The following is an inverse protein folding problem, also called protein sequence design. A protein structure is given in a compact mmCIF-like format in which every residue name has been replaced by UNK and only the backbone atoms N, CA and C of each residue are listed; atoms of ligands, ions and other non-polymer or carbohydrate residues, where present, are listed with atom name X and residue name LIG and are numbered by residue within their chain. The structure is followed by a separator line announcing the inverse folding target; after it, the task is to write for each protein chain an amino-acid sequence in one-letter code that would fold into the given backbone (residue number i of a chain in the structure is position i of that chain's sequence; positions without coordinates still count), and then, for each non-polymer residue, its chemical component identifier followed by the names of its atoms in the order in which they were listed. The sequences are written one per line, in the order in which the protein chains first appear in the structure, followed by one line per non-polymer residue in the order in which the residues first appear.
data_IF_163945487658
#
_entry.id   IF_163945487658
#
_cell.length_a   1.000
_cell.length_b   1.000
_cell.length_c   1.000
_cell.angle_alpha   90.00
_cell.angle_beta   90.00
_cell.angle_gamma   90.00
#
_symmetry.space_group_name_H-M   'P 1'
#
loop_
_entity.id
_entity.type
_entity.pdbx_description
1 polymer ?
#
# COMPACT_ATOMS: atom_id res chain seq x y z
N UNK A 1 -0.40 2.84 56.80
CA UNK A 1 -1.57 2.31 55.87
C UNK A 1 -1.86 2.85 54.55
N UNK A 2 -1.67 2.63 53.39
CA UNK A 2 -2.59 3.20 52.40
C UNK A 2 -2.90 5.03 52.21
N UNK A 3 -2.43 5.38 51.29
CA UNK A 3 -2.64 5.64 49.65
C UNK A 3 -3.63 6.30 49.52
N UNK A 4 -3.97 7.65 48.76
CA UNK A 4 -4.39 8.18 47.85
C UNK A 4 -4.04 9.59 47.54
N UNK A 5 -3.38 9.87 46.96
CA UNK A 5 -3.04 10.90 46.24
C UNK A 5 -4.37 11.50 45.41
N UNK A 6 -4.53 12.35 45.44
CA UNK A 6 -5.59 12.64 44.45
C UNK A 6 -5.01 13.16 43.14
N UNK A 7 -4.35 12.76 42.28
CA UNK A 7 -3.74 13.07 41.29
C UNK A 7 -4.90 13.60 40.20
N UNK A 8 -6.19 14.10 40.53
CA UNK A 8 -6.88 14.41 39.21
C UNK A 8 -6.61 16.25 39.34
N UNK A 9 -6.17 16.42 37.43
CA UNK A 9 -6.21 17.85 36.76
C UNK A 9 -4.64 17.47 36.40
N UNK A 10 -4.26 16.93 35.41
CA UNK A 10 -3.55 17.12 34.12
C UNK A 10 -4.05 16.25 33.29
N UNK A 11 -4.91 16.25 32.90
CA UNK A 11 -5.88 16.01 31.38
C UNK A 11 -6.21 17.24 30.90
N UNK A 12 -5.27 18.31 30.97
CA UNK A 12 -5.61 19.50 29.52
C UNK A 12 -5.10 18.70 28.46
N UNK A 13 -5.78 18.40 27.83
CA UNK A 13 -6.27 18.36 26.39
C UNK A 13 -4.76 18.69 25.53
N UNK A 14 -4.04 17.77 25.19
CA UNK A 14 -2.80 17.84 24.09
C UNK A 14 -4.13 17.50 23.28
N UNK A 15 -5.10 18.15 22.60
CA UNK A 15 -5.85 18.11 21.23
C UNK A 15 -4.72 18.13 20.38
N UNK A 16 -3.93 17.01 19.99
CA UNK A 16 -2.76 17.07 19.48
C UNK A 16 -3.19 16.93 17.83
N UNK A 17 -3.07 18.38 17.45
CA UNK A 17 -3.06 18.49 16.20
C UNK A 17 -3.71 16.89 15.36
N UNK A 18 -4.83 16.95 14.62
CA UNK A 18 -4.89 15.67 13.81
C UNK A 18 -4.13 16.86 12.20
N UNK A 19 -2.74 16.69 12.40
CA UNK A 19 -2.23 16.35 11.15
C UNK A 19 -3.38 15.56 10.12
N UNK A 20 -3.55 16.77 8.96
CA UNK A 20 -4.54 16.44 8.16
C UNK A 20 -3.87 15.21 7.39
N UNK A 21 -4.27 14.12 7.33
CA UNK A 21 -3.83 12.62 6.78
C UNK A 21 -3.78 13.02 5.53
N UNK A 22 -2.72 13.19 4.92
CA UNK A 22 -2.07 12.52 3.96
C UNK A 22 -2.04 11.12 3.34
N UNK A 23 -3.64 10.51 3.38
CA UNK A 23 -3.63 9.19 3.75
C UNK A 23 -4.42 9.09 1.81
N UNK A 24 -3.68 8.27 1.57
CA UNK A 24 -4.12 8.03 0.34
C UNK A 24 -5.47 6.96 0.86
N UNK A 25 -6.20 6.94 0.12
CA UNK A 25 -8.02 6.19 0.12
C UNK A 25 -7.57 4.85 -0.60
N UNK A 26 -6.98 4.37 -0.36
CA UNK A 26 -6.83 2.83 -0.97
C UNK A 26 -7.52 1.77 -0.42
N UNK A 27 -7.29 0.54 -0.93
CA UNK A 27 -7.61 -0.46 0.42
C UNK A 27 -7.06 -0.21 1.24
N UNK A 28 -7.92 -0.97 2.72
CA UNK A 28 -7.22 -1.03 4.09
C UNK A 28 -7.30 -2.47 4.50
N UNK A 29 -6.08 -2.92 3.88
CA UNK A 29 -6.21 -3.82 4.37
C UNK A 29 -4.57 -4.71 4.97
N UNK A 30 -4.24 -6.01 5.67
CA UNK A 30 -3.48 -5.66 6.25
C UNK A 30 -2.28 -6.89 5.60
N UNK A 31 -0.80 -5.96 5.88
CA UNK A 31 0.43 -6.46 5.23
C UNK A 31 0.56 -7.46 6.08
N UNK A 32 0.82 -8.75 5.27
CA UNK A 32 1.58 -9.79 5.17
C UNK A 32 2.96 -10.41 4.83
N UNK A 33 3.97 -10.82 5.61
CA UNK A 33 5.26 -10.87 4.91
C UNK A 33 5.80 -11.84 6.19
N UNK A 34 7.09 -12.34 4.91
CA UNK A 34 7.92 -13.76 5.76
C UNK A 34 9.00 -12.94 6.24
N UNK A 35 9.16 -11.36 6.44
CA UNK A 35 10.46 -11.39 6.84
C UNK A 35 11.47 -10.55 5.58
N UNK A 36 11.29 -11.07 4.58
CA UNK A 36 12.01 -10.61 3.49
C UNK A 36 11.84 -9.82 2.98
N UNK A 37 12.73 -8.83 1.97
CA UNK A 37 12.00 -7.84 0.95
C UNK A 37 11.73 -7.92 0.04
N UNK A 38 12.07 -9.17 -0.81
CA UNK A 38 12.12 -10.14 -2.17
C UNK A 38 12.27 -9.03 -3.28
N UNK A 39 13.93 -8.00 -3.10
CA UNK A 39 14.39 -7.43 -4.02
C UNK A 39 14.35 -8.30 -5.60
N UNK A 40 14.03 -9.39 -5.48
CA UNK A 40 13.96 -10.12 -6.73
C UNK A 40 13.14 -10.34 -7.68
N UNK A 41 11.70 -9.45 -6.82
CA UNK A 41 10.46 -9.08 -7.20
C UNK A 41 10.28 -7.50 -7.40
N UNK A 42 10.54 -6.70 -6.82
CA UNK A 42 10.47 -5.06 -6.45
C UNK A 42 11.24 -4.60 -7.20
N UNK A 43 12.05 -5.24 -7.69
CA UNK A 43 13.15 -4.81 -8.54
C UNK A 43 13.14 -4.73 -10.60
N UNK A 44 12.02 -6.11 -10.49
CA UNK A 44 11.96 -6.50 -11.73
C UNK A 44 10.77 -5.73 -12.98
N UNK A 45 9.70 -4.98 -12.11
CA UNK A 45 8.80 -4.23 -13.04
C UNK A 45 8.22 -2.74 -12.25
N UNK A 46 7.92 -2.14 -13.09
CA UNK A 46 6.94 -0.89 -12.98
C UNK A 46 6.13 -1.22 -11.97
N UNK A 47 5.36 -0.74 -11.09
CA UNK A 47 5.03 -0.93 -9.82
C UNK A 47 3.68 0.40 -10.28
N UNK A 48 3.05 0.06 -10.85
CA UNK A 48 1.86 0.79 -11.65
C UNK A 48 0.47 0.67 -10.67
N UNK A 49 -0.12 1.52 -10.20
CA UNK A 49 -1.18 1.49 -8.92
C UNK A 49 -2.08 2.40 -9.40
N UNK A 50 -3.45 2.58 -9.89
CA UNK A 50 -4.10 3.57 -10.42
C UNK A 50 -3.49 4.35 -11.12
N UNK A 51 -3.14 5.70 -10.27
CA UNK A 51 -2.47 6.76 -11.34
C UNK A 51 -1.16 7.11 -10.95
N UNK A 52 -0.89 6.22 -9.74
CA UNK A 52 0.79 5.87 -10.00
C UNK A 52 1.69 4.94 -10.28
N UNK A 53 2.94 5.28 -11.08
CA UNK A 53 3.52 4.08 -11.24
C UNK A 53 4.99 4.73 -10.46
N UNK A 54 5.82 3.72 -10.73
CA UNK A 54 7.04 3.56 -9.68
C UNK A 54 8.01 2.29 -10.09
N UNK A 55 9.12 3.01 -10.49
CA UNK A 55 10.16 2.56 -10.44
C UNK A 55 10.99 1.93 -9.31
N UNK A 56 11.54 1.00 -9.54
CA UNK A 56 12.54 0.99 -8.11
C UNK A 56 13.52 0.92 -8.36
N UNK A 57 14.63 1.63 -8.34
CA UNK A 57 16.06 1.34 -9.19
C UNK A 57 17.04 1.43 -7.55
N UNK A 58 17.77 -0.27 -7.22
CA UNK A 58 18.80 0.19 -6.80
C UNK A 58 20.15 0.45 -6.94
N UNK A 59 20.75 1.42 -6.84
CA UNK A 59 22.18 1.99 -7.21
C UNK A 59 23.28 1.06 -6.18
N UNK A 60 24.43 1.45 -6.81
CA UNK A 60 25.77 0.80 -6.64
C UNK A 60 26.32 0.96 -5.37
N UNK A 61 26.41 1.67 -4.48
CA UNK A 61 25.78 2.01 -3.00
C UNK A 61 25.25 1.33 -2.34
N UNK A 62 24.07 0.40 -2.79
CA UNK A 62 23.01 -0.53 -1.95
C UNK A 62 21.79 0.29 -1.42
N UNK A 63 22.13 1.90 -1.93
CA UNK A 63 20.49 2.58 -1.68
C UNK A 63 19.46 1.90 -2.88
N UNK A 64 18.37 2.78 -2.40
CA UNK A 64 17.32 2.93 -3.28
C UNK A 64 17.08 3.59 -3.39
N UNK A 65 16.06 4.12 -4.75
CA UNK A 65 15.28 5.40 -5.24
C UNK A 65 14.43 4.79 -6.10
N UNK A 66 13.11 5.45 -5.69
CA UNK A 66 11.51 5.19 -6.39
C UNK A 66 11.63 6.81 -7.44
N UNK A 67 11.34 6.14 -8.91
CA UNK A 67 11.12 6.80 -9.52
C UNK A 67 9.72 7.02 -9.88
N UNK A 68 9.12 7.87 -9.66
CA UNK A 68 7.66 8.01 -9.88
C UNK A 68 7.38 8.50 -11.14
N UNK A 69 6.80 8.34 -12.36
CA UNK A 69 6.29 8.90 -13.24
C UNK A 69 4.70 9.45 -13.21
N UNK A 70 4.87 9.64 -12.24
CA UNK A 70 3.16 10.39 -12.16
C UNK A 70 3.12 11.88 -12.82
N UNK A 71 2.49 12.22 -14.30
CA UNK A 71 2.54 13.06 -14.60
C UNK A 71 1.51 14.33 -14.03
N UNK A 72 1.79 15.38 -13.22
CA UNK A 72 1.12 16.36 -12.75
C UNK A 72 0.51 17.61 -13.94
N UNK A 73 0.89 17.15 -15.03
CA UNK A 73 0.75 18.33 -16.15
C UNK A 73 0.33 17.61 -17.16
N UNK A 74 0.50 16.18 -17.34
CA UNK A 74 -0.56 15.20 -18.98
C UNK A 74 0.44 15.13 -19.72
N UNK A 75 1.92 15.70 -19.42
CA UNK A 75 3.30 15.67 -20.19
C UNK A 75 3.53 14.58 -20.55
N UNK A 76 3.68 13.54 -21.55
CA UNK A 76 4.48 11.76 -21.43
C UNK A 76 5.86 12.26 -21.10
N UNK A 77 6.40 13.24 -21.38
CA UNK A 77 7.77 13.34 -21.30
C UNK A 77 8.45 14.35 -20.07
N UNK A 78 7.36 14.32 -19.14
CA UNK A 78 8.00 14.97 -17.52
C UNK A 78 8.83 14.03 -17.41
N UNK A 79 9.75 14.51 -16.36
CA UNK A 79 10.60 13.43 -15.58
C UNK A 79 10.20 13.08 -14.73
N UNK A 80 10.34 11.85 -14.38
CA UNK A 80 10.23 11.33 -12.87
C UNK A 80 10.62 12.02 -11.55
N UNK A 81 9.93 11.94 -11.10
CA UNK A 81 10.04 12.60 -9.32
C UNK A 81 10.97 11.34 -8.53
N UNK A 82 12.11 11.70 -8.35
CA UNK A 82 12.94 11.04 -7.80
C UNK A 82 13.03 10.92 -6.16
N UNK A 83 13.03 10.42 -5.57
CA UNK A 83 13.03 9.70 -4.26
C UNK A 83 14.02 8.97 -3.21
N UNK A 84 14.95 9.56 -2.57
CA UNK A 84 15.76 8.31 -1.69
C UNK A 84 14.51 7.49 -0.97
N UNK A 85 14.62 5.73 -0.94
CA UNK A 85 13.91 4.95 -0.20
C UNK A 85 15.00 4.37 0.73
N UNK A 86 14.50 4.48 1.67
CA UNK A 86 15.32 3.75 3.10
C UNK A 86 14.26 2.21 3.14
N UNK A 87 15.27 1.32 3.22
CA UNK A 87 15.25 0.06 3.43
C UNK A 87 14.22 -0.38 4.89
N UNK A 88 13.21 -0.47 5.03
CA UNK A 88 12.34 -0.61 6.86
C UNK A 88 11.93 -1.94 6.84
N UNK A 89 13.72 -2.94 7.43
CA UNK A 89 13.24 -4.45 7.38
C UNK A 89 12.87 -5.24 6.10
N UNK A 90 11.68 -5.17 5.94
CA UNK A 90 10.83 -5.91 4.58
C UNK A 90 10.12 -4.98 3.55
N UNK A 91 10.61 -3.72 4.08
CA UNK A 91 9.62 -2.88 3.17
C UNK A 91 10.70 -1.72 2.52
N UNK A 92 10.61 -1.20 1.31
CA UNK A 92 11.12 0.05 1.12
C UNK A 92 10.56 0.87 1.37
N UNK A 93 10.74 2.37 2.25
CA UNK A 93 10.06 3.53 2.13
C UNK A 93 10.88 4.97 1.77
N UNK A 94 9.87 5.62 1.07
CA UNK A 94 10.10 7.05 1.11
C UNK A 94 9.33 8.34 2.03
N UNK A 95 9.47 9.19 1.73
CA UNK A 95 8.54 10.21 2.54
C UNK A 95 6.92 10.22 2.56
N UNK A 96 6.32 9.50 1.64
CA UNK A 96 4.84 9.17 1.41
C UNK A 96 4.37 7.79 1.72
N UNK A 97 5.23 6.98 0.90
CA UNK A 97 4.50 5.41 1.01
C UNK A 97 5.67 4.62 1.51
N UNK A 98 5.50 3.36 1.26
CA UNK A 98 6.30 2.14 1.45
C UNK A 98 5.58 1.32 0.21
N UNK A 99 6.75 0.17 0.28
CA UNK A 99 6.65 -0.72 -0.89
C UNK A 99 7.01 -1.91 -0.56
N UNK A 100 6.34 -2.88 -0.79
CA UNK A 100 6.87 -4.58 0.04
C UNK A 100 6.07 -5.76 -1.10
N UNK A 101 6.78 -6.61 -0.81
CA UNK A 101 5.66 -7.80 -1.68
C UNK A 101 5.05 -8.52 0.09
N UNK A 102 3.48 -8.79 -0.55
CA UNK A 102 2.83 -9.18 0.27
C UNK A 102 2.21 -10.99 -0.19
N UNK A 103 2.83 -11.36 1.17
CA UNK A 103 3.04 -13.02 1.05
C UNK A 103 1.84 -14.00 0.67
N UNK A 104 0.42 -13.23 1.20
CA UNK A 104 -0.87 -13.65 1.02
C UNK A 104 -1.38 -13.76 -0.47
N UNK A 105 -1.11 -12.26 -1.10
CA UNK A 105 -1.61 -12.22 -2.02
C UNK A 105 -0.87 -12.19 -3.45
N UNK A 106 0.52 -12.60 -3.07
CA UNK A 106 1.66 -12.73 -3.84
C UNK A 106 1.76 -11.52 -4.83
N UNK A 107 1.71 -10.67 -4.16
CA UNK A 107 1.74 -9.45 -5.33
C UNK A 107 2.37 -7.80 -4.77
N UNK A 108 3.71 -7.33 -5.01
CA UNK A 108 3.90 -6.02 -4.96
C UNK A 108 2.73 -5.20 -4.57
N UNK A 109 2.93 -4.44 -3.16
CA UNK A 109 1.88 -3.35 -2.49
C UNK A 109 2.42 -2.17 -2.09
N UNK A 110 1.84 -1.21 -2.37
CA UNK A 110 2.02 -0.27 -1.59
C UNK A 110 1.06 0.30 -0.58
N UNK A 111 2.02 0.43 0.52
CA UNK A 111 1.48 0.64 1.74
C UNK A 111 1.38 2.18 2.30
N UNK A 112 0.37 2.41 3.46
CA UNK A 112 0.54 3.49 3.69
C UNK A 112 2.05 3.78 4.83
N UNK A 113 2.58 4.93 5.00
CA UNK A 113 3.42 5.04 5.12
C UNK A 113 3.76 5.19 6.69
N UNK A 114 2.52 5.24 7.21
CA UNK A 114 2.29 5.43 8.75
C UNK A 114 2.54 4.01 9.14
N UNK A 115 0.74 3.66 9.08
CA UNK A 115 0.24 2.31 9.22
C UNK A 115 0.91 1.13 8.75
N UNK A 116 1.35 1.07 7.52
CA UNK A 116 1.59 -0.09 6.71
C UNK A 116 0.71 -1.26 6.43
N UNK A 117 -0.50 -0.33 6.15
CA UNK A 117 -1.58 -0.76 5.50
C UNK A 117 -2.17 -0.73 3.92
N UNK A 118 -1.74 -2.32 3.22
CA UNK A 118 -1.66 -1.91 2.09
C UNK A 118 -3.18 -0.78 1.34
N UNK A 119 -2.51 0.05 0.96
CA UNK A 119 -3.24 1.24 0.10
C UNK A 119 -3.72 0.68 -1.13
N UNK A 120 -2.86 -0.22 -1.94
CA UNK A 120 -2.67 -0.75 -3.46
C UNK A 120 -2.37 -2.12 -3.99
N UNK A 121 -2.64 -2.51 -4.54
CA UNK A 121 -2.03 -3.86 -5.00
C UNK A 121 -1.68 -3.73 -6.30
N UNK A 122 -0.63 -3.88 -6.94
CA UNK A 122 0.22 -3.79 -7.93
C UNK A 122 -0.33 -5.16 -8.86
N UNK A 123 -0.92 -5.06 -9.68
CA UNK A 123 -1.41 -6.06 -10.54
C UNK A 123 -0.98 -5.62 -12.23
N UNK A 124 -0.96 -6.80 -12.65
CA UNK A 124 -0.21 -6.89 -13.75
C UNK A 124 -0.57 -6.14 -15.02
N UNK A 125 0.06 -6.16 -16.08
CA UNK A 125 -0.27 -4.44 -16.89
C UNK A 125 -1.52 -5.04 -17.73
N UNK A 126 -2.27 -3.93 -18.00
CA UNK A 126 -3.74 -4.44 -18.37
C UNK A 126 -4.92 -4.97 -18.00
N UNK A 127 -4.57 -5.40 -16.12
CA UNK A 127 -5.21 -5.33 -15.25
C UNK A 127 -6.62 -4.33 -14.74
N UNK A 128 -7.66 -4.55 -15.64
CA UNK A 128 -8.82 -3.85 -15.36
C UNK A 128 -9.65 -4.33 -14.42
N UNK A 129 -9.74 -3.56 -13.57
CA UNK A 129 -10.39 -3.73 -12.23
C UNK A 129 -12.39 -4.50 -12.88
N UNK A 130 -12.82 -5.47 -12.71
CA UNK A 130 -13.66 -5.53 -13.13
C UNK A 130 -14.64 -6.52 -12.41
N UNK A 131 -15.58 -6.37 -12.18
CA UNK A 131 -16.63 -6.69 -10.68
C UNK A 131 -17.27 -8.15 -11.77
N UNK A 132 -16.69 -9.38 -12.68
CA UNK A 132 -17.20 -10.14 -12.94
C UNK A 132 -16.58 -11.52 -12.11
N UNK A 133 -17.86 -12.36 -12.03
CA UNK A 133 -17.43 -13.79 -11.19
C UNK A 133 -16.08 -14.27 -11.11
N UNK A 134 -15.26 -14.27 -12.23
CA UNK A 134 -14.24 -15.21 -12.74
C UNK A 134 -12.96 -14.34 -11.98
N UNK A 135 -13.02 -13.21 -12.42
CA UNK A 135 -12.28 -11.66 -11.87
C UNK A 135 -12.19 -11.95 -10.12
N UNK A 136 -13.73 -11.25 -9.15
CA UNK A 136 -13.72 -11.73 -8.05
C UNK A 136 -13.32 -12.48 -7.38
N UNK A 137 -13.58 -14.03 -7.95
CA UNK A 137 -12.73 -15.15 -7.41
C UNK A 137 -11.13 -15.31 -7.38
N UNK A 138 -11.03 -14.88 -8.74
CA UNK A 138 -9.40 -14.66 -8.16
C UNK A 138 -8.81 -13.62 -7.68
N UNK A 139 -9.69 -12.50 -7.13
CA UNK A 139 -9.23 -11.19 -6.37
C UNK A 139 -10.17 -10.48 -5.92
N UNK A 140 -10.81 -11.35 -4.89
CA UNK A 140 -11.71 -11.30 -3.78
C UNK A 140 -11.92 -9.66 -3.30
N UNK A 141 -10.71 -9.09 -2.89
CA UNK A 141 -9.93 -7.80 -2.16
C UNK A 141 -10.71 -6.36 -2.95
N UNK A 142 -10.83 -6.70 -4.19
CA UNK A 142 -10.48 -5.76 -5.24
C UNK A 142 -12.45 -5.41 -4.79
N UNK A 143 -13.32 -6.16 -4.91
CA UNK A 143 -14.73 -5.40 -4.53
C UNK A 143 -14.96 -6.87 -3.63
N UNK A 144 -15.14 -7.22 -2.35
CA UNK A 144 -15.25 -7.72 -1.60
C UNK A 144 -16.65 -8.22 -1.38
N UNK A 145 -17.49 -6.78 -1.62
CA UNK A 145 -19.42 -6.83 -0.81
C UNK A 145 -19.25 -7.81 -2.59
N UNK A 146 -19.64 -7.29 -3.77
CA UNK A 146 -19.56 -8.03 -4.75
C UNK A 146 -18.94 -9.30 -5.03
N UNK A 147 -18.23 -9.69 -4.56
CA UNK A 147 -17.49 -11.25 -4.34
C UNK A 147 -18.24 -12.06 -3.39
N UNK A 148 -19.02 -10.94 -2.37
CA UNK A 148 -19.74 -11.93 -1.43
C UNK A 148 -20.74 -12.27 -2.04
N UNK A 149 -21.65 -11.36 -2.66
CA UNK A 149 -22.94 -10.90 -3.65
C UNK A 149 -23.14 -12.51 -4.48
N UNK A 150 -21.71 -12.38 -5.31
CA UNK A 150 -21.82 -13.20 -6.22
C UNK A 150 -21.51 -14.88 -5.73
N UNK A 151 -20.70 -14.96 -4.28
CA UNK A 151 -20.59 -16.47 -3.87
C UNK A 151 -21.79 -16.84 -3.14
N UNK A 152 -22.98 -16.09 -2.71
CA UNK A 152 -23.75 -15.90 -1.64
C UNK A 152 -24.95 -16.25 -3.13
N UNK A 153 -25.03 -15.96 -3.89
CA UNK A 153 -25.92 -15.37 -4.62
C UNK A 153 -26.13 -17.20 -5.80
N UNK A 154 -24.86 -17.17 -6.18
CA UNK A 154 -24.73 -17.77 -7.39
C UNK A 154 -24.51 -19.66 -6.60
N UNK A 155 -24.31 -19.44 -5.41
CA UNK A 155 -24.16 -20.86 -4.85
C UNK A 155 -25.12 -21.56 -4.48
N UNK A 156 -26.38 -20.99 -4.51
CA UNK A 156 -27.80 -21.16 -4.04
C UNK A 156 -28.45 -21.69 -6.02
N UNK A 157 -27.55 -21.55 -7.09
CA UNK A 157 -28.00 -22.05 -8.49
C UNK A 157 -27.01 -22.80 -8.63
N UNK A 158 -26.44 -23.66 -8.27
CA UNK A 158 -25.92 -24.75 -8.50
C UNK A 158 -26.29 -26.12 -8.30
#
# INVERSE_FOLDING_TARGET
MKKIIMALLLLIGVIGFSEEEFSYKGYDLPFTSDGKLHEEILLKREITADDTSIEIKKLKNGKYQFWDYASDTGDENEPPRITDAIKEKNVLCDEYICVGYDTKLKDPVILNRKTKRIISIVREENYDKVDDPETLRRFPEDNPEMYKLYRDYYKLYK
#
